data_IF_299305542469
#
_entry.id   IF_299305542469
#
_cell.length_a   1.000
_cell.length_b   1.000
_cell.length_c   1.000
_cell.angle_alpha   90.00
_cell.angle_beta   90.00
_cell.angle_gamma   90.00
#
_symmetry.space_group_name_H-M   'P 1'
#
loop_
_entity.id
_entity.type
_entity.pdbx_description
1 polymer ?
#
# COMPACT_ATOMS: atom_id res chain seq x y z
N UNK A 1 2.38 21.63 -12.17
CA UNK A 1 2.04 21.84 -11.03
C UNK A 1 3.18 22.30 -9.88
N UNK A 2 3.34 23.37 -9.46
CA UNK A 2 4.43 24.03 -8.64
C UNK A 2 3.84 24.52 -7.43
N UNK A 3 4.90 23.26 -6.35
CA UNK A 3 4.31 23.34 -5.01
C UNK A 3 4.63 24.50 -4.20
N UNK A 4 4.07 25.34 -3.82
CA UNK A 4 4.42 26.49 -3.28
C UNK A 4 4.43 26.05 -1.55
N UNK A 5 5.83 26.63 -0.82
CA UNK A 5 5.86 26.67 0.24
C UNK A 5 4.83 27.39 1.45
N UNK A 6 4.51 26.96 2.60
CA UNK A 6 3.65 27.85 3.41
C UNK A 6 4.00 29.18 3.90
N UNK A 7 3.33 30.07 3.79
CA UNK A 7 4.30 31.79 4.24
C UNK A 7 4.18 32.34 3.35
N UNK A 8 4.20 31.65 2.01
CA UNK A 8 4.55 32.77 0.81
C UNK A 8 3.37 32.91 -0.17
N UNK A 9 3.33 34.35 0.21
CA UNK A 9 2.26 35.08 -0.87
C UNK A 9 2.56 34.59 -1.92
N UNK A 10 1.75 34.05 -3.04
CA UNK A 10 1.73 33.69 -3.95
C UNK A 10 1.23 33.41 -5.01
N UNK A 11 0.65 33.72 -6.33
CA UNK A 11 -0.58 33.09 -7.00
C UNK A 11 -0.73 31.83 -7.17
N UNK A 12 -2.07 32.08 -6.49
CA UNK A 12 -2.64 30.17 -6.48
C UNK A 12 -3.43 29.69 -7.59
N UNK A 13 -2.95 28.53 -8.38
CA UNK A 13 -3.68 28.04 -9.59
C UNK A 13 -4.58 27.10 -9.14
N UNK A 14 -6.37 27.92 -9.25
CA UNK A 14 -7.51 26.95 -9.53
C UNK A 14 -7.15 26.02 -10.46
N UNK A 15 -7.68 24.69 -10.16
CA UNK A 15 -7.35 23.69 -11.06
C UNK A 15 -9.08 22.84 -10.80
N UNK A 16 -9.81 22.93 -11.71
CA UNK A 16 -11.09 22.48 -11.27
C UNK A 16 -11.45 21.01 -12.16
N UNK A 17 -12.29 20.33 -10.98
CA UNK A 17 -12.16 19.25 -11.06
C UNK A 17 -13.66 18.25 -10.74
N UNK A 18 -14.20 17.46 -11.81
CA UNK A 18 -15.35 17.08 -12.17
C UNK A 18 -15.78 16.58 -10.42
N UNK A 19 -17.18 16.92 -10.24
CA UNK A 19 -18.19 16.29 -9.17
C UNK A 19 -19.11 15.33 -9.71
N UNK A 20 -19.05 14.43 -9.02
CA UNK A 20 -19.99 13.36 -9.05
C UNK A 20 -20.44 13.34 -7.84
N UNK A 21 -22.21 12.75 -7.69
CA UNK A 21 -23.05 12.33 -6.85
C UNK A 21 -22.47 10.69 -6.53
N UNK A 22 -22.38 10.02 -5.16
CA UNK A 22 -22.51 8.59 -5.07
C UNK A 22 -23.63 8.43 -4.31
N UNK A 23 -24.98 8.05 -5.40
CA UNK A 23 -26.21 7.70 -4.34
C UNK A 23 -26.05 6.62 -3.26
N UNK A 24 -25.16 5.85 -3.31
CA UNK A 24 -25.18 4.41 -2.23
C UNK A 24 -24.60 5.61 -1.25
N UNK A 25 -23.11 6.15 -1.02
CA UNK A 25 -22.78 6.61 -0.12
C UNK A 25 -23.27 8.21 0.37
N UNK A 26 -24.07 8.48 -0.10
CA UNK A 26 -25.41 9.80 -0.19
C UNK A 26 -24.38 11.35 -0.23
N UNK A 27 -23.10 11.21 -0.75
CA UNK A 27 -22.27 11.90 -0.93
C UNK A 27 -21.96 12.63 -1.93
N UNK A 28 -21.31 14.18 -2.26
CA UNK A 28 -20.68 14.35 -3.17
C UNK A 28 -19.06 13.68 -3.21
N UNK A 29 -18.08 13.45 -4.15
CA UNK A 29 -16.86 13.11 -4.34
C UNK A 29 -16.17 13.93 -5.83
N UNK A 30 -14.59 14.02 -5.87
CA UNK A 30 -14.04 13.76 -7.39
C UNK A 30 -12.93 13.62 -6.88
N UNK A 31 -12.78 12.38 -7.80
CA UNK A 31 -11.24 12.07 -7.96
C UNK A 31 -9.65 12.82 -8.46
N UNK A 32 -9.03 13.05 -7.66
CA UNK A 32 -7.86 13.89 -7.42
C UNK A 32 -6.67 13.15 -7.83
N UNK A 33 -5.93 12.52 -8.75
CA UNK A 33 -4.58 12.47 -9.00
C UNK A 33 -3.58 13.51 -8.96
N UNK A 34 -2.58 12.68 -8.06
CA UNK A 34 -1.72 13.32 -7.70
C UNK A 34 -0.57 12.50 -8.00
N UNK A 35 -0.23 11.91 -8.61
CA UNK A 35 0.80 10.55 -9.19
C UNK A 35 2.00 11.25 -9.36
N UNK A 36 2.29 12.44 -9.65
CA UNK A 36 3.78 12.94 -9.82
C UNK A 36 4.45 12.52 -8.73
N UNK A 37 3.61 13.52 -7.65
CA UNK A 37 4.18 13.76 -6.16
C UNK A 37 4.63 12.23 -5.62
N UNK A 38 3.53 11.05 -5.42
CA UNK A 38 3.83 9.84 -5.41
C UNK A 38 5.24 9.20 -5.74
N UNK A 39 5.31 9.68 -6.52
CA UNK A 39 6.10 8.92 -7.49
C UNK A 39 7.63 9.43 -7.90
N UNK A 40 7.85 10.73 -6.56
CA UNK A 40 8.96 11.38 -6.47
C UNK A 40 9.62 11.33 -4.82
N UNK A 41 8.18 10.88 -3.74
CA UNK A 41 8.69 10.91 -2.77
C UNK A 41 7.60 9.34 -2.05
N UNK A 42 8.55 9.05 -1.14
CA UNK A 42 8.07 7.87 -0.28
C UNK A 42 7.07 8.37 0.31
N UNK A 43 5.72 7.79 0.52
CA UNK A 43 4.40 8.67 1.55
C UNK A 43 4.53 9.83 1.81
N UNK A 44 4.61 11.13 0.70
CA UNK A 44 4.63 12.33 0.84
C UNK A 44 2.91 12.38 1.61
N UNK A 45 2.94 13.34 2.76
CA UNK A 45 1.73 13.83 3.36
C UNK A 45 1.12 15.60 2.87
N UNK A 46 0.10 15.00 2.17
CA UNK A 46 -0.70 16.29 1.34
C UNK A 46 -2.11 16.63 2.12
N UNK A 47 -1.86 18.11 1.89
CA UNK A 47 -3.28 18.72 2.17
C UNK A 47 -3.56 19.31 1.33
N UNK A 48 -5.15 19.26 0.86
CA UNK A 48 -6.07 19.85 0.20
C UNK A 48 -6.60 21.09 0.46
N UNK A 49 -6.33 22.14 -0.34
CA UNK A 49 -6.98 23.45 -0.15
C UNK A 49 -8.14 23.42 -1.23
N UNK A 50 -9.36 23.55 -0.87
CA UNK A 50 -10.46 23.18 -1.75
C UNK A 50 -11.60 24.10 -1.74
N UNK A 51 -12.37 24.67 -2.97
CA UNK A 51 -13.77 25.76 -3.12
C UNK A 51 -14.29 24.90 -4.15
N UNK A 52 -15.60 25.38 -3.68
CA UNK A 52 -17.05 25.04 -4.79
C UNK A 52 -16.60 26.39 -5.99
N UNK A 53 -16.62 26.06 -7.35
CA UNK A 53 -16.39 26.64 -8.71
C UNK A 53 -18.75 26.98 -8.19
N UNK A 54 -18.86 28.25 -8.73
CA UNK A 54 -20.41 28.54 -8.95
C UNK A 54 -20.54 30.02 -10.16
N UNK A 55 -20.66 29.14 -11.53
CA UNK A 55 -21.11 29.69 -12.70
C UNK A 55 -22.01 30.86 -12.62
N UNK A 56 -22.97 30.39 -12.07
CA UNK A 56 -23.99 31.26 -11.50
C UNK A 56 -24.16 32.14 -10.51
N UNK A 57 -22.96 33.08 -9.75
CA UNK A 57 -22.80 33.82 -8.92
C UNK A 57 -22.93 34.88 -9.33
N UNK A 58 -22.96 36.11 -8.34
CA UNK A 58 -22.53 37.50 -8.26
C UNK A 58 -21.10 37.56 -8.75
N UNK A 59 -21.12 38.69 -9.58
CA UNK A 59 -19.78 39.21 -9.92
C UNK A 59 -18.56 39.07 -9.25
N UNK A 60 -17.40 38.71 -9.04
CA UNK A 60 -16.49 38.30 -8.39
C UNK A 60 -16.93 37.16 -6.85
N UNK A 61 -17.91 36.55 -7.09
CA UNK A 61 -18.38 35.49 -6.01
C UNK A 61 -18.34 34.03 -6.55
N UNK A 62 -17.76 33.66 -7.60
CA UNK A 62 -17.66 32.24 -8.43
C UNK A 62 -16.88 31.82 -7.64
N UNK A 63 -16.35 31.96 -6.54
CA UNK A 63 -15.58 30.96 -5.70
C UNK A 63 -16.12 31.23 -4.43
N UNK A 64 -16.77 29.98 -3.73
CA UNK A 64 -17.08 29.70 -1.83
C UNK A 64 -15.50 29.92 -1.49
N UNK A 65 -16.03 30.22 0.12
CA UNK A 65 -14.48 30.16 1.12
C UNK A 65 -14.28 29.11 0.71
N UNK A 66 -12.62 28.93 1.30
CA UNK A 66 -11.71 27.62 1.11
C UNK A 66 -11.38 26.86 1.98
N UNK A 67 -11.70 25.52 2.11
CA UNK A 67 -11.64 24.73 3.01
C UNK A 67 -10.56 24.07 2.66
N UNK A 68 -9.82 23.99 4.10
CA UNK A 68 -8.24 23.03 4.05
C UNK A 68 -9.29 21.26 4.66
N UNK A 69 -8.55 20.20 3.95
CA UNK A 69 -8.62 18.59 4.12
C UNK A 69 -8.13 18.52 5.43
N UNK A 70 -8.54 17.02 5.94
CA UNK A 70 -6.97 16.57 7.33
C UNK A 70 -6.06 16.07 6.02
N UNK A 71 -4.63 16.16 6.82
CA UNK A 71 -3.69 15.32 5.95
C UNK A 71 -3.87 14.25 5.42
N UNK A 72 -3.25 13.25 4.53
CA UNK A 72 -3.62 12.24 3.99
C UNK A 72 -2.00 11.85 3.55
N UNK A 73 -1.11 10.94 3.87
CA UNK A 73 -0.37 10.09 3.39
C UNK A 73 -0.57 9.78 1.94
N UNK A 74 -0.02 9.83 0.65
CA UNK A 74 -0.04 9.37 -0.68
C UNK A 74 1.11 8.16 -0.57
N UNK A 75 0.65 6.97 -0.95
CA UNK A 75 1.33 5.69 -0.24
C UNK A 75 1.81 5.47 -1.77
N UNK A 76 3.56 5.21 -1.77
CA UNK A 76 3.74 4.59 -3.40
C UNK A 76 3.53 3.49 -3.72
N UNK A 77 3.01 3.87 -5.43
CA UNK A 77 2.81 2.48 -6.12
C UNK A 77 3.66 1.53 -5.92
N UNK A 78 2.76 0.15 -6.33
CA UNK A 78 4.02 -0.69 -5.83
C UNK A 78 3.69 -1.60 -7.57
N UNK A 79 4.53 -2.39 -8.02
CA UNK A 79 4.81 -3.50 -9.08
C UNK A 79 5.57 -4.50 -8.92
N UNK A 80 4.49 -5.26 -8.88
CA UNK A 80 4.70 -6.67 -7.75
C UNK A 80 4.58 -7.64 -9.28
N UNK A 81 5.80 -8.23 -9.42
CA UNK A 81 5.74 -9.36 -10.43
C UNK A 81 6.15 -10.57 -10.20
N UNK A 82 6.22 -12.08 -10.66
CA UNK A 82 6.55 -13.15 -10.14
C UNK A 82 7.07 -14.01 -11.76
N UNK A 83 7.71 -14.94 -11.52
CA UNK A 83 7.70 -15.77 -11.94
C UNK A 83 8.08 -17.24 -11.66
N UNK A 84 7.25 -18.64 -12.36
CA UNK A 84 7.95 -19.83 -12.05
C UNK A 84 9.51 -20.23 -12.27
N UNK A 85 10.65 -20.29 -11.80
CA UNK A 85 11.49 -20.49 -11.96
C UNK A 85 12.01 -22.08 -12.49
N UNK A 86 11.05 -23.01 -11.56
CA UNK A 86 10.92 -24.21 -11.78
C UNK A 86 9.65 -24.69 -11.56
N UNK A 87 9.94 -26.40 -11.27
CA UNK A 87 8.32 -26.71 -10.51
C UNK A 87 8.39 -26.50 -8.71
N UNK A 88 9.77 -26.34 -8.23
CA UNK A 88 9.77 -26.19 -6.82
C UNK A 88 10.14 -24.80 -6.12
N UNK A 89 10.42 -23.48 -7.38
CA UNK A 89 11.43 -22.43 -6.97
C UNK A 89 10.13 -21.33 -7.77
N UNK A 90 9.89 -20.37 -7.29
CA UNK A 90 9.12 -19.32 -7.86
C UNK A 90 10.00 -17.76 -7.36
N UNK A 91 10.77 -16.73 -8.56
CA UNK A 91 11.02 -16.03 -8.06
C UNK A 91 9.49 -14.71 -8.19
N UNK A 92 10.22 -13.73 -7.14
CA UNK A 92 9.11 -12.80 -6.93
C UNK A 92 10.00 -11.30 -6.37
N UNK A 93 9.56 -10.15 -7.22
CA UNK A 93 9.73 -9.10 -7.17
C UNK A 93 8.65 -8.28 -6.86
N UNK A 94 9.27 -7.20 -5.47
CA UNK A 94 8.52 -5.95 -5.69
C UNK A 94 8.81 -4.72 -5.92
N UNK A 95 8.37 -4.15 -6.64
CA UNK A 95 9.33 -2.67 -6.88
C UNK A 95 8.61 -1.98 -6.75
N UNK A 96 9.01 -0.37 -6.97
CA UNK A 96 8.16 1.25 -6.58
C UNK A 96 9.92 2.12 -5.33
N UNK A 97 8.77 3.21 -5.23
CA UNK A 97 9.80 4.02 -4.72
C UNK A 97 9.78 3.58 -3.06
N UNK A 98 11.08 3.62 -2.32
CA UNK A 98 11.47 3.29 -0.94
C UNK A 98 11.88 4.46 -0.33
N UNK A 99 11.98 4.84 1.15
CA UNK A 99 12.35 5.70 2.00
C UNK A 99 14.09 6.33 1.35
N UNK A 100 14.38 7.34 1.05
CA UNK A 100 16.05 7.82 1.20
C UNK A 100 16.24 7.99 2.70
N UNK A 101 17.58 6.86 2.88
CA UNK A 101 18.29 6.61 3.96
C UNK A 101 18.78 5.35 4.45
N UNK A 102 19.53 5.58 5.93
CA UNK A 102 19.58 4.08 6.09
C UNK A 102 18.38 2.40 6.45
N UNK A 103 17.47 3.23 6.91
CA UNK A 103 16.30 2.20 6.74
C UNK A 103 15.52 2.48 5.38
N UNK A 104 15.67 1.01 4.76
CA UNK A 104 15.54 0.85 3.57
C UNK A 104 13.66 -0.43 4.05
N UNK A 105 12.89 -0.13 3.41
CA UNK A 105 12.03 -1.22 3.32
C UNK A 105 12.57 -2.45 2.84
N UNK A 106 12.06 -3.49 3.66
CA UNK A 106 12.22 -5.25 3.54
C UNK A 106 11.18 -5.60 2.99
N UNK A 107 10.99 -6.49 1.85
CA UNK A 107 10.18 -7.11 1.49
C UNK A 107 9.93 -8.56 1.95
N UNK A 108 9.54 -9.28 2.19
CA UNK A 108 8.80 -10.42 3.32
C UNK A 108 8.44 -11.50 1.83
N UNK A 109 8.55 -12.72 1.64
CA UNK A 109 7.61 -13.47 0.96
C UNK A 109 7.92 -14.94 1.27
N UNK A 110 6.29 -14.96 1.83
CA UNK A 110 5.94 -15.97 2.65
C UNK A 110 5.00 -17.01 1.84
N UNK A 111 5.63 -18.04 1.82
CA UNK A 111 4.34 -19.32 1.39
C UNK A 111 2.94 -19.78 2.20
N UNK A 112 2.54 -19.44 2.16
CA UNK A 112 0.94 -19.87 2.70
C UNK A 112 -0.19 -21.15 2.17
N UNK A 113 -0.28 -21.60 3.17
CA UNK A 113 -0.97 -23.35 2.40
C UNK A 113 -2.34 -23.58 3.14
N UNK A 114 -3.46 -24.22 2.35
CA UNK A 114 -4.14 -24.35 3.04
C UNK A 114 -4.83 -25.73 2.79
N UNK A 115 -5.43 -27.03 3.26
CA UNK A 115 -5.83 -28.39 2.90
C UNK A 115 -7.06 -28.18 1.56
N UNK A 116 -7.29 -29.39 0.51
CA UNK A 116 -8.31 -29.21 -0.23
C UNK A 116 -9.28 -29.23 0.13
N UNK A 117 -10.01 -28.91 -0.67
CA UNK A 117 -11.84 -28.98 -0.64
C UNK A 117 -12.12 -28.06 1.33
N UNK A 118 -11.14 -27.47 1.54
CA UNK A 118 -11.88 -26.49 3.23
C UNK A 118 -12.71 -25.55 2.71
N UNK A 119 -13.40 -25.53 1.44
CA UNK A 119 -14.60 -24.45 1.60
C UNK A 119 -14.15 -23.23 0.82
N UNK A 120 -14.78 -22.31 0.53
CA UNK A 120 -14.31 -20.91 0.25
C UNK A 120 -13.91 -19.54 1.22
N UNK A 121 -13.25 -20.07 2.06
CA UNK A 121 -12.14 -19.36 2.37
C UNK A 121 -11.33 -18.28 2.38
N UNK A 122 -11.56 -17.67 1.55
CA UNK A 122 -10.85 -16.74 0.64
C UNK A 122 -10.08 -15.63 1.68
N UNK A 123 -10.38 -15.37 3.23
CA UNK A 123 -9.83 -14.55 3.71
C UNK A 123 -8.63 -14.81 4.52
N UNK A 124 -8.37 -14.41 5.74
CA UNK A 124 -7.41 -13.87 6.28
C UNK A 124 -6.68 -15.34 7.48
N UNK A 125 -5.20 -15.54 6.84
CA UNK A 125 -4.46 -15.79 7.76
C UNK A 125 -5.26 -16.20 9.06
N UNK A 126 -5.12 -17.84 9.28
CA UNK A 126 -5.17 -18.03 10.55
C UNK A 126 -4.06 -17.49 11.67
N UNK A 127 -3.87 -17.11 12.69
CA UNK A 127 -3.33 -15.92 13.22
C UNK A 127 -2.57 -17.32 14.57
N UNK A 128 -3.43 -18.69 14.79
CA UNK A 128 -3.32 -19.42 15.51
C UNK A 128 -3.03 -20.77 14.73
N UNK A 129 -1.80 -21.65 15.02
CA UNK A 129 -1.09 -22.91 14.57
C UNK A 129 -2.38 -24.14 14.71
N UNK A 130 -3.47 -23.93 15.77
CA UNK A 130 -4.53 -24.93 15.97
C UNK A 130 -4.91 -26.03 14.44
N UNK A 131 -4.42 -26.64 14.72
CA UNK A 131 -5.06 -27.84 13.60
C UNK A 131 -6.74 -27.93 12.93
N UNK A 132 -7.47 -27.32 13.93
CA UNK A 132 -8.46 -27.78 13.77
C UNK A 132 -9.21 -26.54 13.19
N UNK A 133 -9.06 -25.25 13.31
CA UNK A 133 -9.44 -23.91 12.40
C UNK A 133 -9.07 -24.47 10.88
N UNK A 134 -10.43 -24.05 10.04
CA UNK A 134 -9.73 -24.54 8.42
C UNK A 134 -9.36 -22.63 8.30
N UNK A 135 -8.08 -22.94 7.25
CA UNK A 135 -7.52 -21.82 6.48
C UNK A 135 -6.28 -21.60 6.73
N UNK A 136 -5.98 -20.26 5.42
CA UNK A 136 -5.18 -20.01 5.68
C UNK A 136 -3.46 -20.76 6.38
N UNK A 137 -2.76 -20.67 6.31
CA UNK A 137 -1.01 -21.10 7.04
C UNK A 137 -0.16 -20.48 6.63
N UNK A 138 0.99 -19.92 7.01
CA UNK A 138 2.30 -19.69 6.74
C UNK A 138 2.90 -21.36 7.20
N UNK A 139 3.30 -21.35 5.67
CA UNK A 139 4.65 -22.58 5.88
C UNK A 139 5.78 -21.80 6.64
N UNK A 140 5.93 -22.43 7.84
CA UNK A 140 7.54 -21.72 8.34
C UNK A 140 8.86 -21.74 7.42
N UNK A 141 8.80 -21.14 6.16
CA UNK A 141 9.46 -20.69 4.92
C UNK A 141 9.21 -18.88 4.47
N UNK A 142 10.20 -17.93 4.59
CA UNK A 142 9.98 -17.15 4.54
C UNK A 142 11.01 -16.18 3.69
N UNK A 143 11.72 -15.69 3.14
CA UNK A 143 12.31 -14.98 2.17
C UNK A 143 11.87 -13.68 2.15
N UNK A 144 13.28 -13.46 2.37
CA UNK A 144 13.38 -11.72 2.42
C UNK A 144 14.32 -10.89 2.33
N UNK A 145 14.05 -9.61 1.35
CA UNK A 145 14.98 -9.02 0.88
C UNK A 145 14.67 -7.30 0.86
N UNK A 146 15.32 -6.25 0.14
CA UNK A 146 15.23 -4.88 -0.17
C UNK A 146 14.05 -4.68 -1.29
N UNK A 147 13.33 -3.91 -1.15
CA UNK A 147 12.18 -3.55 -2.54
C UNK A 147 12.96 -3.47 -3.65
N UNK A 148 12.92 -4.27 -4.72
CA UNK A 148 13.31 -4.28 -6.48
C UNK A 148 13.95 -5.41 -5.86
N UNK A 149 14.61 -5.94 -4.66
CA UNK A 149 15.43 -7.56 -5.13
C UNK A 149 14.59 -8.45 -5.75
N UNK A 150 15.08 -9.48 -6.24
CA UNK A 150 14.85 -10.92 -7.02
C UNK A 150 14.97 -11.76 -4.92
N UNK A 151 13.60 -12.21 -5.15
CA UNK A 151 13.34 -13.16 -3.91
C UNK A 151 12.99 -14.05 -4.44
N UNK A 152 13.29 -15.30 -3.62
CA UNK A 152 13.61 -17.02 -4.88
C UNK A 152 12.67 -17.89 -3.10
N UNK A 153 11.85 -18.12 -3.53
CA UNK A 153 10.96 -19.16 -2.63
C UNK A 153 11.18 -20.68 -3.39
N UNK A 154 10.84 -21.38 -2.41
CA UNK A 154 10.94 -22.96 -2.56
C UNK A 154 9.12 -23.01 -2.43
N UNK A 155 8.76 -23.81 -3.34
CA UNK A 155 7.24 -24.45 -3.60
C UNK A 155 7.33 -26.25 -3.38
N UNK A 156 7.43 -25.83 -1.99
CA UNK A 156 7.18 -27.64 -1.46
C UNK A 156 5.57 -28.22 -2.13
N UNK A 157 5.82 -29.39 -3.07
CA UNK A 157 4.99 -30.23 -3.08
C UNK A 157 3.99 -31.04 -2.40
N UNK A 158 2.77 -30.95 -2.51
CA UNK A 158 1.57 -31.54 -1.77
C UNK A 158 0.27 -31.12 -2.10
N UNK A 159 -0.57 -31.71 -1.43
CA UNK A 159 -2.04 -31.71 -2.23
C UNK A 159 -2.49 -30.40 -1.30
N UNK A 160 -2.32 -28.92 -1.22
CA UNK A 160 -2.59 -27.95 -0.64
C UNK A 160 -3.32 -27.14 -1.76
N UNK A 161 -3.82 -25.92 -1.76
CA UNK A 161 -4.08 -24.92 -2.28
C UNK A 161 -3.70 -24.33 -2.03
N UNK A 162 -2.24 -23.31 -2.28
CA UNK A 162 -1.17 -22.17 -2.38
C UNK A 162 -1.59 -21.47 -2.74
N UNK A 163 -0.77 -19.95 -1.95
CA UNK A 163 -0.53 -18.63 -2.30
C UNK A 163 0.78 -18.24 -1.33
N UNK A 164 1.44 -17.05 -1.91
CA UNK A 164 2.24 -16.37 -1.72
C UNK A 164 1.72 -14.92 -1.26
N UNK A 165 2.41 -14.76 0.34
CA UNK A 165 1.62 -13.26 0.67
C UNK A 165 3.06 -12.74 0.95
N UNK A 166 3.32 -11.37 -0.01
CA UNK A 166 4.22 -10.61 -0.14
C UNK A 166 3.70 -9.25 1.07
N UNK A 167 4.64 -9.49 1.85
CA UNK A 167 4.60 -8.07 2.81
C UNK A 167 5.86 -7.30 2.91
N UNK A 168 5.32 -5.66 2.69
CA UNK A 168 6.77 -5.29 2.58
C UNK A 168 6.65 -4.18 4.25
N UNK A 169 7.84 -4.22 4.66
CA UNK A 169 7.79 -3.61 5.99
C UNK A 169 8.55 -2.35 6.18
N UNK A 170 8.02 -1.72 6.82
CA UNK A 170 8.88 0.08 6.93
C UNK A 170 9.87 -0.76 8.58
N UNK A 171 10.98 0.17 8.70
CA UNK A 171 11.43 0.14 10.16
C UNK A 171 12.27 1.67 10.28
N UNK A 172 10.58 1.94 11.90
CA UNK A 172 11.11 3.54 11.99
C UNK A 172 11.94 3.49 12.41
N UNK A 173 12.81 2.46 13.23
CA UNK A 173 14.18 2.97 13.74
C UNK A 173 15.22 1.69 13.41
N UNK A 174 16.25 2.19 13.57
CA UNK A 174 17.59 1.11 13.37
C UNK A 174 17.16 -0.29 14.64
N UNK A 175 17.47 -1.60 13.88
CA UNK A 175 16.62 -2.21 14.81
C UNK A 175 17.16 -2.88 16.00
N UNK A 176 17.79 -2.25 16.36
CA UNK A 176 18.29 -2.49 17.82
C UNK A 176 18.36 -1.01 19.04
N UNK A 177 17.19 -0.85 19.18
CA UNK A 177 16.71 0.01 20.31
C UNK A 177 16.45 -1.06 21.56
N UNK A 178 17.30 -1.39 22.70
CA UNK A 178 17.19 -2.01 23.50
C UNK A 178 15.94 -1.53 24.22
N UNK A 179 14.79 -3.02 24.72
CA UNK A 179 13.18 -2.39 25.20
C UNK A 179 12.19 -2.18 24.19
N UNK A 180 12.52 -1.86 22.58
CA UNK A 180 11.60 -1.88 21.96
C UNK A 180 10.26 -2.71 22.05
N UNK A 181 9.26 -2.65 22.41
CA UNK A 181 8.07 -3.86 21.82
C UNK A 181 8.81 -4.43 20.57
N UNK A 182 8.17 -5.38 19.87
CA UNK A 182 8.59 -6.37 18.85
C UNK A 182 7.51 -5.52 17.60
N UNK A 183 6.36 -5.10 17.82
CA UNK A 183 5.03 -4.83 17.48
C UNK A 183 4.79 -3.07 17.12
N UNK A 184 6.52 -2.57 17.51
CA UNK A 184 6.98 -1.25 17.54
C UNK A 184 8.40 -0.93 16.55
N UNK A 185 8.59 -2.11 16.23
CA UNK A 185 9.57 -2.26 15.27
C UNK A 185 9.87 -2.53 13.94
N UNK A 186 8.81 -2.84 13.45
CA UNK A 186 8.14 -2.60 12.28
C UNK A 186 6.69 -2.41 11.95
N UNK A 187 6.18 -1.94 10.73
CA UNK A 187 4.78 -1.65 10.26
C UNK A 187 4.58 -2.34 8.85
N UNK A 188 3.96 -2.97 8.49
CA UNK A 188 3.75 -3.39 7.41
C UNK A 188 3.07 -2.38 6.35
N UNK A 189 3.46 -2.08 5.09
CA UNK A 189 2.95 -0.93 4.63
C UNK A 189 2.41 -1.02 3.25
N UNK A 190 2.92 -2.34 2.87
CA UNK A 190 1.94 -2.88 1.80
C UNK A 190 1.79 -4.81 1.91
N UNK A 191 0.80 -5.02 1.41
CA UNK A 191 0.54 -6.61 1.52
C UNK A 191 -0.11 -6.95 0.50
N UNK A 192 0.01 -8.09 -0.24
CA UNK A 192 -0.51 -8.66 -1.59
C UNK A 192 -0.38 -10.25 -1.59
N UNK A 193 -1.21 -10.70 -2.77
CA UNK A 193 -1.21 -12.06 -2.50
C UNK A 193 -0.87 -12.83 -3.83
N UNK A 194 0.12 -13.52 -4.24
CA UNK A 194 -0.10 -14.43 -5.55
C UNK A 194 -0.79 -15.24 -5.25
N UNK A 195 -1.81 -16.09 -5.80
CA UNK A 195 -2.65 -16.83 -5.96
C UNK A 195 -1.68 -18.24 -6.68
N UNK A 196 -1.42 -19.05 -6.86
CA UNK A 196 -0.71 -20.44 -7.13
C UNK A 196 -1.86 -21.54 -7.70
N UNK A 197 -2.03 -21.42 -8.80
CA UNK A 197 -3.04 -22.56 -9.60
C UNK A 197 -2.72 -24.22 -9.54
#
# INVERSE_FOLDING_TARGET
MTVVPPGVSGPVIAVPHQVSYDAVRGCWYSDIAIAQLAALSYAPLVQLCVARYQPESLEGRAISKIVQTSFVPLMPSRTLSWTQVDAQNISVTLEGISQAGPSRNVVEIALEQRPKGTGDWSGPTVMQADSAIPGWRAVPQATSGTLGAQLILPLPQGEFDRRIRVTEYEYPSPANQPGALAELQRRAVFTDLIELK
#
